data_IF_622963469614
#
_entry.id   IF_622963469614
#
_cell.length_a   1.000
_cell.length_b   1.000
_cell.length_c   1.000
_cell.angle_alpha   90.00
_cell.angle_beta   90.00
_cell.angle_gamma   90.00
#
_symmetry.space_group_name_H-M   'P 1'
#
loop_
_entity.id
_entity.type
_entity.pdbx_description
1 polymer ?
#
# COMPACT_ATOMS: atom_id res chain seq x y z
N UNK A 1 -4.75 26.00 -24.21
CA UNK A 1 -3.82 25.18 -24.15
C UNK A 1 -3.83 24.98 -22.83
N UNK A 2 -3.09 23.68 -22.89
CA UNK A 2 -3.61 22.32 -21.90
C UNK A 2 -2.99 22.60 -20.41
N UNK A 3 -3.12 22.76 -19.34
CA UNK A 3 -2.81 22.70 -17.62
C UNK A 3 -1.88 21.27 -18.21
N UNK A 4 -2.15 20.17 -18.15
CA UNK A 4 -1.08 19.28 -18.08
C UNK A 4 0.45 19.17 -18.36
N UNK A 5 0.66 20.63 -19.21
CA UNK A 5 2.06 20.87 -19.28
C UNK A 5 2.78 21.80 -18.22
N UNK A 6 2.18 22.11 -17.49
CA UNK A 6 2.62 23.10 -16.38
C UNK A 6 2.62 21.72 -15.63
N UNK A 7 2.02 20.81 -15.23
CA UNK A 7 2.11 19.67 -14.09
C UNK A 7 3.43 18.94 -14.79
N UNK A 8 4.05 18.78 -15.46
CA UNK A 8 5.34 18.02 -15.78
C UNK A 8 6.22 19.26 -16.23
N UNK A 9 6.36 20.51 -16.42
CA UNK A 9 7.51 21.48 -16.31
C UNK A 9 7.55 21.67 -14.45
N UNK A 10 6.61 21.63 -13.61
CA UNK A 10 6.94 21.30 -12.70
C UNK A 10 8.16 19.94 -11.77
N UNK A 11 7.68 18.98 -12.28
CA UNK A 11 8.07 17.93 -11.94
C UNK A 11 9.84 18.18 -12.56
N UNK A 12 10.02 18.69 -13.79
CA UNK A 12 11.48 18.80 -14.07
C UNK A 12 11.96 19.84 -13.67
N UNK A 13 11.24 20.82 -13.14
CA UNK A 13 12.30 22.04 -12.57
C UNK A 13 12.49 21.82 -11.37
N UNK A 14 12.36 20.47 -10.28
CA UNK A 14 12.90 20.01 -9.00
C UNK A 14 14.47 19.14 -9.13
N UNK A 15 15.16 19.42 -10.56
CA UNK A 15 15.58 18.89 -10.88
C UNK A 15 17.14 18.97 -10.28
N UNK A 16 17.48 20.38 -10.19
CA UNK A 16 18.84 20.96 -10.02
C UNK A 16 19.31 21.36 -8.20
N UNK A 17 18.68 20.93 -7.38
CA UNK A 17 19.69 20.90 -6.14
C UNK A 17 21.01 19.77 -5.87
N UNK A 18 22.50 20.83 -6.02
CA UNK A 18 23.38 19.71 -6.15
C UNK A 18 23.35 19.20 -4.09
N UNK A 19 23.60 18.02 -4.19
CA UNK A 19 23.49 16.77 -3.11
C UNK A 19 21.82 16.24 -3.04
N UNK A 20 21.22 16.55 -3.68
CA UNK A 20 19.54 15.75 -3.81
C UNK A 20 20.02 14.92 -4.52
N UNK A 21 19.41 13.03 -4.39
CA UNK A 21 19.63 11.79 -4.93
C UNK A 21 18.26 11.37 -5.02
N UNK A 22 17.57 11.83 -6.32
CA UNK A 22 16.10 11.38 -6.65
C UNK A 22 16.16 9.78 -7.10
N UNK A 23 15.75 9.15 -6.44
CA UNK A 23 15.33 7.37 -6.80
C UNK A 23 13.75 6.93 -7.10
N UNK A 24 13.94 5.94 -8.00
CA UNK A 24 12.11 5.87 -8.14
C UNK A 24 12.32 4.25 -8.62
N UNK A 25 11.52 3.28 -8.45
CA UNK A 25 10.96 1.88 -7.97
C UNK A 25 9.88 1.36 -8.27
N UNK A 26 9.90 0.55 -9.46
CA UNK A 26 8.93 -0.14 -10.15
C UNK A 26 8.50 -0.97 -8.81
N UNK A 27 7.61 -1.47 -8.48
CA UNK A 27 7.43 -2.04 -7.39
C UNK A 27 6.63 -3.37 -8.06
N UNK A 28 6.72 -4.42 -7.40
CA UNK A 28 5.76 -5.58 -8.00
C UNK A 28 5.53 -6.48 -6.69
N UNK A 29 4.80 -7.64 -6.51
CA UNK A 29 4.88 -8.20 -5.07
C UNK A 29 3.00 -8.66 -4.77
N UNK A 30 3.21 -8.86 -3.65
CA UNK A 30 1.80 -9.75 -3.11
C UNK A 30 0.84 -8.69 -1.59
N UNK A 31 -0.12 -8.65 -1.18
CA UNK A 31 -0.69 -8.15 0.08
C UNK A 31 -1.34 -9.25 0.32
N UNK A 32 -0.83 -8.99 1.65
CA UNK A 32 -1.12 -10.59 2.38
C UNK A 32 -2.26 -9.85 3.36
N UNK A 33 -3.35 -10.43 4.29
CA UNK A 33 -4.44 -10.67 5.33
C UNK A 33 -5.35 -9.28 5.09
N UNK A 34 -6.10 -8.84 5.64
CA UNK A 34 -7.08 -8.17 5.80
C UNK A 34 -8.44 -9.02 6.10
N UNK A 35 -8.85 -8.66 7.29
CA UNK A 35 -10.35 -9.05 7.77
C UNK A 35 -10.80 -7.84 7.94
N UNK A 36 -12.36 -7.81 7.54
CA UNK A 36 -13.08 -6.42 7.57
C UNK A 36 -14.43 -7.35 8.90
N UNK A 37 -14.40 -6.75 9.92
CA UNK A 37 -15.94 -7.55 10.73
C UNK A 37 -17.05 -6.60 9.50
N UNK A 38 -18.22 -7.22 9.52
CA UNK A 38 -19.47 -6.82 9.08
C UNK A 38 -20.63 -6.87 9.63
N UNK A 39 -21.07 -6.12 10.25
CA UNK A 39 -22.12 -6.19 10.82
C UNK A 39 -23.55 -5.69 9.98
N UNK A 40 -24.45 -6.85 9.98
CA UNK A 40 -25.48 -6.80 9.17
C UNK A 40 -26.65 -6.94 10.28
N UNK A 41 -27.72 -6.13 10.20
CA UNK A 41 -29.02 -5.41 10.79
C UNK A 41 -29.56 -6.59 11.32
N UNK A 42 -29.65 -7.78 10.54
CA UNK A 42 -29.96 -9.46 11.05
C UNK A 42 -29.37 -10.50 11.39
N UNK A 43 -27.71 -10.62 11.34
CA UNK A 43 -27.07 -11.73 11.36
C UNK A 43 -25.21 -11.20 12.25
N UNK A 44 -25.70 -11.21 13.50
CA UNK A 44 -23.92 -10.66 14.46
C UNK A 44 -23.14 -11.64 13.66
N UNK A 45 -21.74 -10.99 13.60
CA UNK A 45 -20.33 -11.06 13.26
C UNK A 45 -20.03 -12.17 12.10
N UNK A 46 -20.06 -11.55 11.15
CA UNK A 46 -20.11 -11.87 10.00
C UNK A 46 -18.85 -11.40 9.34
N UNK A 47 -17.71 -11.93 8.95
CA UNK A 47 -15.85 -11.97 8.72
C UNK A 47 -15.97 -11.73 8.05
N UNK A 48 -15.78 -10.60 6.72
CA UNK A 48 -14.97 -10.44 5.51
C UNK A 48 -13.63 -10.87 5.31
N UNK A 49 -12.74 -11.67 4.48
CA UNK A 49 -11.45 -11.60 4.17
C UNK A 49 -11.42 -11.51 3.09
N UNK A 50 -10.25 -10.57 2.97
CA UNK A 50 -9.36 -9.66 1.66
C UNK A 50 -8.73 -11.06 0.91
N UNK A 51 -8.66 -11.35 0.47
CA UNK A 51 -8.08 -12.45 -0.70
C UNK A 51 -6.25 -11.98 -0.73
N UNK A 52 -5.67 -12.86 -0.37
CA UNK A 52 -4.66 -12.39 -0.75
C UNK A 52 -4.16 -12.56 -2.61
N UNK A 53 -3.31 -11.43 -2.84
CA UNK A 53 -3.45 -11.09 -4.22
C UNK A 53 -1.96 -10.76 -4.93
N UNK A 54 -1.74 -10.82 -6.05
CA UNK A 54 -0.80 -9.69 -6.70
C UNK A 54 -0.80 -8.15 -6.60
N UNK A 55 -0.26 -7.69 -6.49
CA UNK A 55 -0.03 -6.52 -6.33
C UNK A 55 1.18 -5.59 -7.19
N UNK A 56 0.86 -4.52 -7.40
CA UNK A 56 1.74 -3.72 -7.56
C UNK A 56 2.32 -2.18 -8.02
N UNK A 57 2.70 -1.64 -7.96
CA UNK A 57 3.36 0.24 -8.00
C UNK A 57 3.90 0.47 -8.22
N UNK A 58 4.48 1.55 -8.00
CA UNK A 58 5.69 3.13 -7.94
C UNK A 58 5.74 3.11 -6.80
N UNK A 59 6.90 3.86 -6.17
CA UNK A 59 7.80 4.61 -5.28
C UNK A 59 8.41 5.32 -6.25
N UNK A 60 8.72 6.68 -6.09
CA UNK A 60 9.18 7.74 -6.21
C UNK A 60 9.89 9.02 -4.97
N UNK A 61 11.03 9.21 -4.69
CA UNK A 61 11.42 10.12 -3.77
C UNK A 61 12.59 10.43 -3.87
N UNK A 62 12.97 11.52 -2.61
CA UNK A 62 14.14 12.04 -2.51
C UNK A 62 14.97 11.69 -1.36
N UNK A 63 16.33 11.15 -1.59
CA UNK A 63 17.20 11.27 -0.42
C UNK A 63 18.23 12.04 0.07
N UNK A 64 18.58 12.23 1.20
CA UNK A 64 19.10 13.04 1.93
C UNK A 64 20.51 12.39 2.45
N UNK A 65 21.42 13.22 2.33
CA UNK A 65 22.90 12.56 2.73
C UNK A 65 22.50 12.88 4.29
N UNK A 66 22.74 11.92 5.33
CA UNK A 66 22.77 12.14 6.92
C UNK A 66 24.05 12.44 6.91
N UNK A 67 24.40 12.34 8.74
CA UNK A 67 25.32 12.96 8.99
C UNK A 67 26.21 11.71 8.99
N UNK A 68 27.72 11.88 9.06
CA UNK A 68 28.73 11.22 8.78
C UNK A 68 28.78 10.19 8.94
N UNK A 69 28.49 8.67 8.33
CA UNK A 69 28.39 7.65 9.18
C UNK A 69 27.22 6.79 9.37
N UNK A 70 26.84 7.63 9.70
CA UNK A 70 24.82 7.13 10.26
C UNK A 70 24.03 6.53 9.26
N UNK A 71 24.09 7.00 7.97
CA UNK A 71 23.08 6.49 6.82
C UNK A 71 22.62 7.14 6.39
N UNK A 72 21.15 7.32 5.21
CA UNK A 72 20.69 8.05 4.73
C UNK A 72 19.38 8.21 5.31
N UNK A 73 18.65 9.16 5.02
CA UNK A 73 16.89 9.58 5.18
C UNK A 73 16.64 10.23 3.67
N UNK A 74 15.06 9.08 3.56
CA UNK A 74 14.38 9.54 2.42
C UNK A 74 13.18 9.94 2.94
N UNK A 75 12.24 10.91 1.47
CA UNK A 75 11.21 10.74 1.85
C UNK A 75 10.68 10.76 0.75
N UNK A 76 9.63 9.34 0.68
CA UNK A 76 9.33 8.80 -0.92
C UNK A 76 7.53 8.74 -1.06
N UNK A 77 6.84 8.82 -2.15
CA UNK A 77 5.59 8.63 -2.28
C UNK A 77 5.55 7.26 -2.92
N UNK A 78 4.80 6.42 -2.70
CA UNK A 78 4.42 5.30 -3.13
C UNK A 78 2.45 5.23 -3.64
N UNK A 79 2.80 4.69 -4.70
CA UNK A 79 1.65 4.40 -5.43
C UNK A 79 1.16 2.84 -5.43
N UNK A 80 0.59 2.14 -4.82
CA UNK A 80 0.25 0.81 -4.90
C UNK A 80 -0.71 -0.27 -5.18
N UNK A 81 -1.53 -0.70 -5.87
CA UNK A 81 -2.66 -0.85 -6.38
C UNK A 81 -2.85 -2.66 -6.33
N UNK A 82 -3.78 -2.90 -5.65
CA UNK A 82 -4.33 -4.85 -5.59
C UNK A 82 -5.69 -4.75 -5.71
N UNK A 83 -5.66 -5.81 -6.90
CA UNK A 83 -6.61 -6.04 -6.95
C UNK A 83 -7.00 -7.31 -6.53
N UNK A 84 -8.06 -7.50 -5.95
CA UNK A 84 -8.41 -8.52 -5.00
C UNK A 84 -9.88 -9.33 -4.87
N UNK A 85 -10.10 -9.99 -4.53
CA UNK A 85 -11.89 -10.36 -3.85
C UNK A 85 -11.68 -10.17 -1.94
N UNK A 86 -13.30 -10.06 -2.23
CA UNK A 86 -13.64 -10.67 -0.49
C UNK A 86 -14.44 -11.66 -0.23
N UNK A 87 -13.84 -12.94 0.13
CA UNK A 87 -14.36 -13.63 0.93
C UNK A 87 -15.13 -13.39 1.98
N UNK A 88 -16.57 -14.06 2.21
CA UNK A 88 -17.43 -14.21 3.55
C UNK A 88 -16.70 -15.47 4.40
N UNK A 89 -16.31 -15.26 5.14
CA UNK A 89 -16.08 -16.54 6.46
C UNK A 89 -17.24 -17.02 7.05
N UNK A 90 -17.97 -18.18 6.87
CA UNK A 90 -19.64 -18.25 7.42
C UNK A 90 -18.88 -18.94 8.84
N UNK A 91 -19.71 -18.50 9.66
CA UNK A 91 -19.71 -19.36 11.21
C UNK A 91 -20.66 -20.63 10.69
N UNK A 92 -20.00 -21.95 11.15
CA UNK A 92 -20.21 -23.31 10.63
C UNK A 92 -21.86 -23.55 11.18
N UNK A 93 -22.06 -22.67 12.26
CA UNK A 93 -23.04 -22.94 13.11
C UNK A 93 -24.47 -22.34 13.08
N UNK A 94 -24.23 -21.16 12.28
CA UNK A 94 -25.19 -20.17 11.45
C UNK A 94 -25.55 -21.00 10.27
N UNK A 95 -27.00 -21.48 10.13
CA UNK A 95 -27.16 -21.61 8.78
C UNK A 95 -27.91 -20.66 8.01
N UNK A 96 -27.26 -20.48 7.18
CA UNK A 96 -27.54 -18.86 6.05
C UNK A 96 -27.96 -19.40 4.54
N UNK A 97 -28.66 -18.88 4.37
CA UNK A 97 -29.06 -19.13 2.94
C UNK A 97 -27.82 -19.34 1.73
N UNK A 98 -27.49 -20.35 1.24
CA UNK A 98 -26.53 -20.83 -0.20
C UNK A 98 -26.31 -20.02 -0.78
N UNK A 99 -26.86 -18.30 -0.76
CA UNK A 99 -26.31 -17.51 -1.93
C UNK A 99 -25.27 -16.67 -1.45
N UNK A 100 -24.57 -16.92 -0.08
CA UNK A 100 -23.16 -16.37 0.66
C UNK A 100 -22.00 -16.75 0.00
N UNK A 101 -22.25 -18.19 -0.05
CA UNK A 101 -20.84 -19.18 -0.60
C UNK A 101 -20.63 -19.22 -1.80
N UNK A 102 -21.45 -18.15 -2.51
CA UNK A 102 -20.69 -18.37 -4.21
C UNK A 102 -20.46 -16.58 -3.97
N UNK A 103 -20.84 -15.65 -3.32
CA UNK A 103 -20.25 -14.14 -3.79
C UNK A 103 -18.86 -13.71 -3.44
N UNK A 104 -18.26 -13.59 -4.05
CA UNK A 104 -17.28 -13.13 -4.20
C UNK A 104 -16.86 -11.80 -5.00
N UNK A 105 -17.17 -10.83 -4.65
CA UNK A 105 -17.03 -9.23 -5.19
C UNK A 105 -15.89 -8.91 -5.54
N UNK A 106 -15.76 -8.40 -6.28
CA UNK A 106 -13.67 -8.04 -6.88
C UNK A 106 -13.69 -6.75 -6.24
N UNK A 107 -12.74 -6.13 -5.23
CA UNK A 107 -12.54 -5.34 -4.72
C UNK A 107 -11.06 -4.80 -5.48
N UNK A 108 -10.77 -3.22 -5.86
CA UNK A 108 -9.38 -2.61 -5.85
C UNK A 108 -9.09 -1.73 -4.95
N UNK A 109 -7.99 -2.20 -4.22
CA UNK A 109 -7.56 -1.49 -3.53
C UNK A 109 -6.42 -0.15 -4.03
N UNK A 110 -6.52 0.88 -4.14
CA UNK A 110 -5.05 2.23 -4.45
C UNK A 110 -4.51 2.65 -3.32
N UNK A 111 -3.24 2.17 -3.05
CA UNK A 111 -2.77 2.72 -1.66
C UNK A 111 -2.09 4.35 -2.52
N UNK A 112 -2.11 5.49 -1.50
CA UNK A 112 -1.24 6.46 -1.92
C UNK A 112 -0.66 6.58 -0.31
N UNK A 113 0.57 6.36 -0.52
CA UNK A 113 1.11 6.97 0.59
C UNK A 113 2.63 7.71 0.48
N UNK A 114 2.86 8.33 1.85
CA UNK A 114 4.07 9.05 2.17
C UNK A 114 4.99 8.30 3.21
N UNK A 115 5.87 7.88 2.67
CA UNK A 115 7.18 7.04 3.71
C UNK A 115 7.82 7.90 3.68
N UNK A 116 8.43 7.73 4.96
CA UNK A 116 10.02 8.48 5.78
C UNK A 116 10.87 7.10 6.08
N UNK A 117 11.99 6.67 5.01
CA UNK A 117 12.48 5.59 4.89
C UNK A 117 13.99 6.44 5.97
N UNK A 118 14.82 5.84 6.59
CA UNK A 118 16.01 5.74 7.13
C UNK A 118 16.91 4.37 6.52
N UNK A 119 18.17 4.80 5.92
CA UNK A 119 18.52 3.84 5.34
C UNK A 119 20.10 3.37 6.03
N UNK A 120 20.30 2.51 6.72
CA UNK A 120 22.03 2.56 7.57
C UNK A 120 22.65 1.34 6.60
N UNK A 121 24.40 2.39 6.77
CA UNK A 121 25.33 2.09 5.84
C UNK A 121 26.08 0.81 6.76
N UNK A 122 26.08 -0.37 6.00
CA UNK A 122 26.90 -1.30 6.38
C UNK A 122 28.50 -1.28 5.84
N UNK A 123 29.95 -1.32 6.41
CA UNK A 123 30.97 -0.90 6.64
C UNK A 123 31.51 -1.56 5.33
N UNK A 124 31.27 -2.96 5.90
CA UNK A 124 31.67 -4.33 5.46
C UNK A 124 31.26 -4.28 3.78
N UNK A 125 29.77 -3.56 3.84
CA UNK A 125 28.75 -4.57 2.76
C UNK A 125 28.58 -2.94 1.99
N UNK A 126 29.07 -2.04 1.47
CA UNK A 126 28.86 -0.52 1.18
C UNK A 126 27.93 -0.20 -0.07
N UNK A 127 27.28 -1.66 -0.50
CA UNK A 127 26.41 -1.41 -1.19
C UNK A 127 25.01 -2.10 -0.84
N UNK A 128 25.39 -2.17 -0.12
CA UNK A 128 23.87 -2.91 0.59
C UNK A 128 23.16 -1.94 2.06
N UNK A 129 21.93 -1.50 1.49
CA UNK A 129 21.06 -0.71 2.69
C UNK A 129 20.45 -1.42 3.03
N UNK A 130 20.15 -1.74 4.17
CA UNK A 130 18.99 -1.90 5.06
C UNK A 130 18.12 -0.71 5.09
N UNK A 131 17.20 -0.86 5.67
CA UNK A 131 16.37 0.00 5.89
C UNK A 131 14.88 -0.05 6.77
N UNK A 132 14.06 0.82 7.35
CA UNK A 132 13.38 0.84 8.35
C UNK A 132 12.46 1.78 7.35
N UNK A 133 11.04 1.59 7.27
CA UNK A 133 10.01 2.85 6.73
C UNK A 133 9.16 2.93 7.79
N UNK A 134 8.70 4.16 7.91
CA UNK A 134 7.17 4.37 8.57
C UNK A 134 6.41 5.05 7.53
N UNK A 135 4.85 4.82 6.80
CA UNK A 135 4.16 4.92 6.16
C UNK A 135 3.10 5.48 6.42
N UNK A 136 2.42 6.87 5.75
CA UNK A 136 1.03 7.13 6.20
C UNK A 136 0.65 7.83 5.33
N UNK A 137 -0.67 7.53 4.72
CA UNK A 137 -1.54 8.27 4.04
C UNK A 137 -3.06 7.43 3.48
N UNK A 138 -3.24 7.49 2.94
CA UNK A 138 -4.79 6.93 1.87
C UNK A 138 -4.51 5.79 1.10
N UNK A 139 -6.32 4.80 1.74
CA UNK A 139 -6.09 3.29 0.49
C UNK A 139 -7.58 3.68 0.34
N UNK A 140 -7.69 3.87 -0.94
CA UNK A 140 -9.02 3.85 -1.78
C UNK A 140 -9.59 2.70 -2.17
N UNK A 141 -10.73 2.30 -1.32
CA UNK A 141 -11.40 0.61 -1.58
C UNK A 141 -12.19 1.21 -2.55
N UNK A 142 -12.40 0.70 -4.22
CA UNK A 142 -13.06 0.72 -5.53
C UNK A 142 -13.74 -0.95 -5.26
N UNK A 143 -15.13 -0.72 -5.12
CA UNK A 143 -16.01 -1.95 -5.86
C UNK A 143 -16.87 -1.48 -7.05
N UNK A 144 -17.54 -2.45 -7.98
CA UNK A 144 -17.93 -1.94 -9.12
C UNK A 144 -19.10 -0.61 -9.06
N UNK A 145 -19.65 -0.66 -8.11
CA UNK A 145 -21.02 0.61 -7.80
C UNK A 145 -20.15 1.45 -6.61
N UNK A 146 -19.39 1.38 -6.10
CA UNK A 146 -18.53 2.37 -5.18
C UNK A 146 -17.34 2.70 -4.98
N UNK A 147 -17.08 3.59 -3.80
CA UNK A 147 -15.53 3.74 -3.96
C UNK A 147 -15.94 4.39 -2.29
N UNK A 148 -14.36 3.99 -1.07
CA UNK A 148 -14.91 4.34 -0.01
C UNK A 148 -12.46 4.85 -0.10
N UNK A 149 -12.99 6.04 0.44
CA UNK A 149 -10.86 6.72 1.17
C UNK A 149 -10.92 5.96 2.48
N UNK A 150 -9.87 5.54 2.58
CA UNK A 150 -9.47 5.05 4.85
C UNK A 150 -8.15 5.53 4.72
N UNK A 151 -8.12 6.29 5.64
CA UNK A 151 -6.75 6.47 6.59
C UNK A 151 -5.39 5.10 6.40
N UNK A 152 -4.51 5.08 6.07
CA UNK A 152 -3.54 3.84 6.55
C UNK A 152 -2.13 4.23 6.99
N UNK A 153 -1.56 3.54 7.73
CA UNK A 153 -0.43 3.97 8.28
C UNK A 153 0.12 2.54 8.49
N UNK A 154 1.91 2.60 8.49
CA UNK A 154 2.48 1.42 7.97
C UNK A 154 3.83 1.63 8.79
N UNK A 155 4.55 0.38 8.98
CA UNK A 155 5.44 0.17 9.15
C UNK A 155 6.62 -0.79 8.79
N UNK A 156 7.82 -0.85 8.04
CA UNK A 156 7.67 -1.77 6.97
C UNK A 156 9.88 -1.90 7.36
N UNK A 157 10.19 -2.88 6.71
CA UNK A 157 11.96 -2.96 6.84
C UNK A 157 11.88 -3.84 4.79
N UNK A 158 13.25 -3.46 4.96
CA UNK A 158 13.70 -4.36 3.71
C UNK A 158 15.54 -4.25 3.41
N UNK A 159 15.82 -4.18 2.46
CA UNK A 159 17.19 -3.87 2.04
C UNK A 159 16.99 -3.66 0.62
N UNK A 160 17.84 -2.94 0.12
CA UNK A 160 18.18 -1.99 -1.05
C UNK A 160 19.71 -2.11 -1.40
N UNK A 161 19.79 -3.08 -2.55
CA UNK A 161 21.31 -3.50 -3.08
C UNK A 161 21.36 -2.21 -4.27
N UNK A 162 22.65 -1.81 -4.31
CA UNK A 162 23.02 -0.88 -5.43
C UNK A 162 24.89 -1.40 -6.24
N UNK A 163 24.42 -2.25 -6.74
CA UNK A 163 26.18 -3.06 -7.36
C UNK A 163 26.46 -1.81 -8.12
N UNK A 164 26.41 -0.80 -8.51
CA UNK A 164 26.23 0.50 -9.24
C UNK A 164 26.17 1.72 -8.27
N UNK A 165 26.27 3.21 -9.60
CA UNK A 165 25.72 4.70 -8.30
C UNK A 165 24.62 4.26 -9.09
N UNK A 166 23.82 3.99 -10.11
CA UNK A 166 22.31 4.32 -10.55
C UNK A 166 21.55 2.93 -10.29
N UNK A 167 21.84 1.89 -10.77
CA UNK A 167 20.79 0.68 -10.64
C UNK A 167 21.29 -0.12 -9.23
N UNK A 168 19.81 0.34 -8.71
CA UNK A 168 19.82 -1.69 -7.83
C UNK A 168 18.50 -2.03 -7.51
N UNK A 169 18.39 -2.37 -6.86
CA UNK A 169 16.90 -3.43 -6.42
C UNK A 169 16.82 -3.09 -4.79
N UNK A 170 15.64 -3.16 -4.72
CA UNK A 170 14.62 -3.12 -3.54
C UNK A 170 14.24 -3.99 -3.24
N UNK A 171 14.00 -4.63 -2.03
CA UNK A 171 12.70 -5.73 -1.19
C UNK A 171 12.52 -5.49 0.06
N UNK A 172 11.41 -5.33 0.45
CA UNK A 172 10.72 -4.84 1.28
C UNK A 172 9.73 -5.71 2.14
N UNK A 173 9.41 -5.54 2.92
CA UNK A 173 7.99 -6.08 3.86
C UNK A 173 7.66 -4.77 4.75
N UNK A 174 5.93 -4.74 4.82
CA UNK A 174 5.55 -3.60 5.70
C UNK A 174 4.34 -4.37 6.03
N UNK A 175 3.62 -4.49 7.63
CA UNK A 175 2.69 -4.20 7.80
C UNK A 175 1.93 -2.41 8.05
N UNK A 176 0.83 -3.13 7.04
CA UNK A 176 -0.32 -1.64 6.41
C UNK A 176 -1.39 -2.23 7.39
N UNK A 177 -1.56 -1.54 8.71
CA UNK A 177 -3.45 -1.43 9.15
C UNK A 177 -3.62 -0.28 8.46
N UNK A 178 -5.21 -0.99 7.98
CA UNK A 178 -6.26 0.56 7.41
C UNK A 178 -7.36 0.87 8.30
N UNK A 179 -7.55 1.89 8.60
CA UNK A 179 -8.63 2.36 9.79
C UNK A 179 -9.88 2.27 9.06
N UNK A 180 -10.85 1.72 9.51
CA UNK A 180 -12.05 1.42 8.79
C UNK A 180 -13.17 2.39 9.74
N UNK A 181 -13.10 3.72 9.74
CA UNK A 181 -14.46 4.36 10.50
C UNK A 181 -15.31 4.03 10.48
N UNK A 182 -16.16 4.13 11.47
CA UNK A 182 -17.48 3.82 11.80
C UNK A 182 -19.17 4.35 11.27
N UNK A 183 -18.57 5.27 10.33
CA UNK A 183 -19.44 5.94 9.58
C UNK A 183 -19.96 5.19 8.65
N UNK A 184 -21.26 4.95 8.32
CA UNK A 184 -22.05 3.91 7.53
C UNK A 184 -21.71 4.31 6.01
N UNK A 185 -20.63 3.70 5.82
CA UNK A 185 -20.32 3.95 4.02
C UNK A 185 -20.53 2.61 3.40
N UNK A 186 -21.69 2.30 2.44
CA UNK A 186 -22.53 1.14 2.25
C UNK A 186 -21.51 1.08 0.87
N UNK A 187 -20.75 -0.07 0.60
CA UNK A 187 -20.02 -0.70 -0.13
C UNK A 187 -21.40 -1.60 -1.06
N UNK A 188 -21.70 -1.02 -2.09
CA UNK A 188 -23.14 -1.40 -2.97
C UNK A 188 -22.61 -2.50 -3.70
N UNK A 189 -22.96 -3.51 -4.17
CA UNK A 189 -22.24 -4.57 -5.15
C UNK A 189 -23.55 -4.76 -6.23
N UNK A 190 -22.81 -4.94 -7.37
CA UNK A 190 -23.92 -4.77 -8.68
C UNK A 190 -25.12 -5.85 -8.39
N UNK A 191 -25.23 -6.67 -7.39
CA UNK A 191 -26.47 -7.59 -7.38
C UNK A 191 -27.23 -7.91 -5.97
N UNK A 192 -27.12 -5.72 -5.86
CA UNK A 192 -28.05 -5.89 -4.71
C UNK A 192 -27.43 -6.06 -3.46
N UNK A 193 -26.55 -6.52 -2.94
CA UNK A 193 -25.78 -6.45 -1.56
C UNK A 193 -25.12 -5.35 -1.22
N UNK A 194 -25.36 -4.62 0.13
CA UNK A 194 -24.85 -4.04 0.84
C UNK A 194 -23.77 -4.30 2.05
N UNK A 195 -22.44 -4.32 1.61
CA UNK A 195 -21.31 -4.25 2.43
C UNK A 195 -21.35 -2.87 3.45
N UNK A 196 -21.60 -2.96 4.69
CA UNK A 196 -21.55 -2.16 5.72
C UNK A 196 -20.02 -2.09 6.32
N UNK A 197 -19.11 -1.39 6.32
CA UNK A 197 -18.07 -1.53 6.93
C UNK A 197 -18.13 -0.86 8.39
N UNK A 198 -18.24 -1.70 9.57
CA UNK A 198 -17.98 -0.96 10.56
C UNK A 198 -16.53 -0.96 11.08
N UNK A 199 -16.53 0.35 11.92
CA UNK A 199 -15.41 0.72 12.68
C UNK A 199 -14.00 -0.60 13.06
N UNK A 200 -13.23 -0.39 12.79
CA UNK A 200 -12.12 -1.73 12.60
C UNK A 200 -11.13 -1.06 12.01
N UNK A 201 -9.73 -2.05 12.19
CA UNK A 201 -8.60 -1.37 11.25
C UNK A 201 -8.66 -3.44 10.57
N UNK A 202 -7.82 -2.73 9.51
CA UNK A 202 -7.87 -4.15 8.37
C UNK A 202 -6.05 -4.18 8.16
N UNK A 203 -5.77 -5.04 8.86
CA UNK A 203 -4.19 -5.69 9.20
C UNK A 203 -4.22 -5.94 7.80
N UNK A 204 -3.08 -5.65 6.67
CA UNK A 204 -2.74 -6.29 5.56
C UNK A 204 -0.76 -6.23 5.97
N UNK A 205 -0.24 -7.17 5.52
CA UNK A 205 1.44 -7.65 5.32
C UNK A 205 1.66 -7.17 3.27
N UNK A 206 2.17 -6.57 3.45
CA UNK A 206 2.77 -6.07 2.01
C UNK A 206 3.81 -6.47 1.78
N UNK A 207 4.69 -7.47 1.03
CA UNK A 207 5.80 -7.52 0.13
C UNK A 207 5.83 -7.57 -0.69
N UNK A 208 7.12 -6.19 -1.38
CA UNK A 208 7.47 -5.96 -2.55
C UNK A 208 8.59 -5.86 -2.70
N UNK A 209 9.08 -6.23 -4.37
CA UNK A 209 10.03 -5.81 -5.05
C UNK A 209 10.19 -5.44 -6.22
N UNK A 210 11.87 -4.70 -6.21
CA UNK A 210 11.68 -3.94 -7.89
C UNK A 210 13.15 -3.15 -8.16
N UNK A 211 13.45 -3.38 -9.16
CA UNK A 211 14.29 -2.25 -9.08
C UNK A 211 14.52 -0.58 -9.52
N UNK A 212 15.19 -0.73 -8.78
CA UNK A 212 15.50 0.93 -8.46
C UNK A 212 17.11 1.57 -9.28
N UNK A 213 16.51 2.98 -9.39
CA UNK A 213 16.92 3.62 -10.60
C UNK A 213 16.98 5.00 -9.44
N UNK A 214 18.95 5.77 -9.28
CA UNK A 214 18.93 6.63 -9.02
C UNK A 214 19.27 7.95 -9.76
N UNK A 215 19.31 8.97 -9.51
CA UNK A 215 19.30 10.09 -10.45
C UNK A 215 20.79 10.66 -9.81
#
# INVERSE_FOLDING_TARGET
MSTSYLLVALLVSVVSAPGQKYEITPLLGGSFGGTIKLEQASTPNVEAHVADSFSFGVTGGIRFDGEEGEGYDAIEFRWWRQDTHLFLKQDPLVPTPSIAASFQPGIALDHFLGDFTHEFTIKEAPKIYPFLTASLGAVRMSAPASSATRFAFGIGTGVKVFPDRHWGFRLSVEYLPIVLHAELQRLVCVSGCVIVLNGGVMNQFVFSLGPSYRF
#
